data_IF_264165621092
#
_entry.id   IF_264165621092
#
_cell.length_a   1.000
_cell.length_b   1.000
_cell.length_c   1.000
_cell.angle_alpha   90.00
_cell.angle_beta   90.00
_cell.angle_gamma   90.00
#
_symmetry.space_group_name_H-M   'P 1'
#
loop_
_entity.id
_entity.type
_entity.pdbx_description
1 polymer ?
#
# COMPACT_ATOMS: atom_id res chain seq x y z
N UNK A 1 -16.99 2.38 36.84
CA UNK A 1 -17.25 3.52 35.93
C UNK A 1 -16.33 3.38 34.95
N UNK A 2 -17.23 3.40 33.55
CA UNK A 2 -16.46 3.29 32.42
C UNK A 2 -15.64 4.37 31.95
N UNK A 3 -14.51 3.98 31.49
CA UNK A 3 -13.65 5.34 31.83
C UNK A 3 -14.45 5.73 29.67
N UNK A 4 -14.73 6.62 30.19
CA UNK A 4 -15.49 8.05 29.11
C UNK A 4 -14.37 8.67 28.57
N UNK A 5 -13.78 7.94 27.16
CA UNK A 5 -12.44 8.47 26.49
C UNK A 5 -13.13 9.70 25.49
N UNK A 6 -12.94 11.04 25.70
CA UNK A 6 -13.61 11.96 25.34
C UNK A 6 -12.44 11.77 23.64
N UNK A 7 -13.33 11.96 23.12
CA UNK A 7 -12.51 12.12 21.39
C UNK A 7 -11.09 12.37 21.15
N UNK A 8 -11.37 13.89 21.64
CA UNK A 8 -10.23 14.59 21.79
C UNK A 8 -9.32 14.76 22.62
N UNK A 9 -9.34 13.23 23.53
CA UNK A 9 -8.07 12.82 24.08
C UNK A 9 -7.92 11.30 23.67
N UNK A 10 -8.61 10.74 23.09
CA UNK A 10 -7.64 9.36 22.72
C UNK A 10 -6.51 9.57 21.83
N UNK A 11 -6.49 10.77 21.08
CA UNK A 11 -5.28 11.04 20.47
C UNK A 11 -4.07 11.54 20.99
N UNK A 12 -4.42 12.63 21.47
CA UNK A 12 -3.17 13.54 22.51
C UNK A 12 -2.82 12.68 23.54
N UNK A 13 -3.66 12.13 23.80
CA UNK A 13 -2.89 11.65 25.42
C UNK A 13 -1.82 10.47 25.81
N UNK A 14 -1.81 9.97 24.40
CA UNK A 14 -0.57 8.95 24.45
C UNK A 14 0.57 8.92 23.34
N UNK A 15 1.01 10.57 22.88
CA UNK A 15 1.91 11.25 22.75
C UNK A 15 1.91 10.64 21.36
N UNK A 16 1.42 10.54 20.56
CA UNK A 16 1.42 10.26 18.64
C UNK A 16 1.43 12.20 18.58
N UNK A 17 2.41 12.33 18.18
CA UNK A 17 1.87 13.72 17.14
C UNK A 17 2.18 13.42 15.89
N UNK A 18 0.31 12.84 15.33
CA UNK A 18 -0.04 13.27 13.91
C UNK A 18 0.49 14.91 14.01
N UNK A 19 0.49 15.77 12.81
CA UNK A 19 0.46 16.71 12.55
C UNK A 19 -1.11 16.86 12.19
N UNK A 20 -2.03 15.69 12.09
CA UNK A 20 -3.52 15.91 11.32
C UNK A 20 -4.05 14.81 12.54
N UNK A 21 -5.06 15.17 12.93
CA UNK A 21 -5.98 14.78 14.02
C UNK A 21 -7.35 13.65 13.60
N UNK A 22 -6.50 13.14 12.12
CA UNK A 22 -7.78 12.24 11.16
C UNK A 22 -6.92 11.31 10.52
N UNK A 23 -5.83 10.25 10.92
CA UNK A 23 -5.27 9.58 10.42
C UNK A 23 -5.12 8.15 11.15
N UNK A 24 -6.56 7.99 11.42
CA UNK A 24 -6.71 6.31 11.55
C UNK A 24 -7.88 5.82 10.91
N UNK A 25 -8.30 4.55 10.83
CA UNK A 25 -9.19 4.16 10.72
C UNK A 25 -10.05 3.19 12.13
N UNK A 26 -11.48 3.45 12.33
CA UNK A 26 -12.03 3.22 13.66
C UNK A 26 -13.19 2.56 12.77
N UNK A 27 -13.52 1.44 13.62
CA UNK A 27 -14.37 0.33 13.25
C UNK A 27 -15.37 -0.03 14.77
N UNK A 28 -16.32 0.05 14.86
CA UNK A 28 -17.41 -0.15 15.51
C UNK A 28 -18.18 -1.33 15.55
N UNK A 29 -17.77 -2.73 16.74
CA UNK A 29 -18.38 -4.13 16.34
C UNK A 29 -19.73 -4.03 17.23
N UNK A 30 -20.93 -3.81 16.74
CA UNK A 30 -22.20 -4.12 17.68
C UNK A 30 -22.56 -5.20 17.57
N UNK A 31 -23.17 -5.90 18.45
CA UNK A 31 -24.00 -7.13 18.38
C UNK A 31 -24.21 -7.42 20.10
N UNK A 32 -25.33 -8.61 20.22
CA UNK A 32 -25.63 -8.80 21.73
C UNK A 32 -25.72 -7.49 22.67
N UNK A 33 -26.32 -6.71 22.30
CA UNK A 33 -26.51 -5.20 22.92
C UNK A 33 -25.35 -4.67 23.38
N UNK A 34 -23.91 -4.37 22.81
CA UNK A 34 -22.43 -4.28 22.97
C UNK A 34 -22.46 -3.83 22.07
N UNK A 35 -21.31 -2.75 22.61
CA UNK A 35 -20.16 -2.42 20.89
C UNK A 35 -19.13 -2.21 21.81
N UNK A 36 -17.91 -2.48 20.45
CA UNK A 36 -16.53 -2.65 20.73
C UNK A 36 -16.04 -2.18 19.85
N UNK A 37 -14.25 -1.42 19.64
CA UNK A 37 -14.01 -0.80 18.84
C UNK A 37 -12.75 -0.81 18.71
N UNK A 38 -12.54 -1.27 17.21
CA UNK A 38 -10.89 -1.37 16.94
C UNK A 38 -10.10 0.04 16.40
N UNK A 39 -9.53 0.66 16.81
CA UNK A 39 -8.31 1.55 16.07
C UNK A 39 -7.32 1.42 15.24
N UNK A 40 -7.08 1.50 13.74
CA UNK A 40 -5.85 1.64 13.18
C UNK A 40 -4.93 2.58 12.87
N UNK A 41 -4.28 3.40 13.44
CA UNK A 41 -3.62 4.30 13.41
C UNK A 41 -2.35 4.56 12.53
N UNK A 42 -2.29 5.52 11.63
CA UNK A 42 -1.03 5.77 10.51
C UNK A 42 -0.02 6.40 11.25
N UNK A 43 0.97 5.89 11.49
CA UNK A 43 2.58 6.57 11.88
C UNK A 43 3.58 6.57 11.28
N UNK A 44 4.54 7.11 10.67
CA UNK A 44 5.77 6.54 10.33
C UNK A 44 6.89 6.50 10.90
N UNK A 45 6.53 6.79 12.76
CA UNK A 45 7.37 6.13 13.72
C UNK A 45 6.95 5.15 14.27
N UNK A 46 6.19 5.19 14.22
CA UNK A 46 5.58 3.55 14.43
C UNK A 46 6.39 2.14 13.88
N UNK A 47 6.30 0.44 14.19
CA UNK A 47 6.74 -0.59 14.05
C UNK A 47 5.25 -1.33 13.63
N UNK A 48 5.40 -2.70 12.73
CA UNK A 48 4.69 -3.45 12.61
C UNK A 48 4.44 -4.24 13.68
N UNK A 49 5.66 -4.64 14.77
CA UNK A 49 5.11 -5.18 16.25
C UNK A 49 4.64 -4.12 16.96
N UNK A 50 4.35 -5.08 18.00
CA UNK A 50 3.85 -3.59 19.24
C UNK A 50 4.59 -3.02 19.72
N UNK A 51 4.17 -1.51 19.66
CA UNK A 51 5.06 -0.28 20.00
C UNK A 51 4.80 0.14 21.43
N UNK A 52 5.06 -0.03 22.35
CA UNK A 52 5.12 0.76 23.77
C UNK A 52 4.11 1.79 23.97
N UNK A 53 5.06 2.83 23.22
CA UNK A 53 4.52 4.35 22.72
C UNK A 53 3.52 4.82 21.92
N UNK A 54 2.94 3.50 21.21
CA UNK A 54 2.05 3.93 20.33
C UNK A 54 0.73 3.26 20.52
N UNK A 55 0.85 1.91 21.00
CA UNK A 55 0.04 0.82 20.80
C UNK A 55 -1.20 0.65 22.04
N UNK A 56 -1.62 0.19 21.90
CA UNK A 56 -2.72 0.08 23.12
C UNK A 56 -2.92 -1.28 23.11
N UNK A 57 -2.66 -2.26 24.17
CA UNK A 57 -2.84 -3.99 24.44
C UNK A 57 -4.69 -3.89 24.20
N UNK A 58 -4.77 -4.51 23.63
CA UNK A 58 -6.30 -5.05 24.25
C UNK A 58 -6.79 -5.43 25.84
N UNK A 59 -7.57 -5.12 25.98
CA UNK A 59 -8.15 -6.04 27.69
C UNK A 59 -8.99 -6.81 27.23
N UNK A 60 -9.19 -7.88 27.11
CA UNK A 60 -10.63 -8.53 26.55
C UNK A 60 -10.82 -9.14 28.06
N UNK A 61 -12.20 -8.60 27.93
CA UNK A 61 -13.62 -8.20 29.25
C UNK A 61 -14.18 -9.15 29.08
N UNK A 62 -14.66 -9.62 30.42
CA UNK A 62 -16.07 -10.58 30.13
C UNK A 62 -17.04 -10.49 29.01
N UNK A 63 -17.05 -9.64 28.34
CA UNK A 63 -18.10 -9.24 27.58
C UNK A 63 -18.06 -10.11 27.05
N UNK A 64 -19.62 -10.32 25.90
CA UNK A 64 -19.80 -11.38 25.01
C UNK A 64 -18.87 -11.14 23.78
N UNK A 65 -18.66 -9.96 23.57
CA UNK A 65 -18.56 -9.32 22.09
C UNK A 65 -16.79 -8.40 22.40
N UNK A 66 -15.39 -9.08 21.95
CA UNK A 66 -14.33 -8.75 22.41
C UNK A 66 -13.88 -8.40 20.27
N UNK A 67 -13.05 -7.16 20.12
CA UNK A 67 -12.71 -7.22 18.89
C UNK A 67 -10.94 -6.86 19.16
N UNK A 68 -10.33 -6.90 18.29
CA UNK A 68 -9.03 -6.43 18.35
C UNK A 68 -8.19 -6.88 16.95
N UNK A 69 -7.40 -5.82 16.67
CA UNK A 69 -6.19 -6.42 15.43
C UNK A 69 -5.17 -7.30 16.12
N UNK A 70 -4.13 -7.52 15.54
CA UNK A 70 -2.81 -8.70 15.81
C UNK A 70 -1.77 -7.56 15.19
N UNK A 71 -0.77 -7.51 15.71
CA UNK A 71 0.49 -7.03 15.05
C UNK A 71 1.18 -7.92 14.61
N UNK A 72 2.84 -7.72 14.43
CA UNK A 72 3.13 -9.05 13.68
C UNK A 72 4.07 -9.96 14.38
N UNK A 73 3.87 -9.83 15.71
CA UNK A 73 4.67 -10.03 16.92
C UNK A 73 3.27 -11.46 17.72
N UNK A 74 1.94 -10.89 16.92
CA UNK A 74 0.72 -11.58 17.44
C UNK A 74 0.61 -10.83 19.08
N UNK A 75 0.62 -9.86 18.97
CA UNK A 75 0.47 -9.04 20.12
C UNK A 75 -1.67 -8.15 20.05
N UNK A 76 -2.31 -8.99 21.06
CA UNK A 76 -3.63 -8.32 20.56
C UNK A 76 -3.68 -6.78 21.38
N UNK A 77 -4.16 -6.48 20.33
CA UNK A 77 -4.38 -4.80 20.12
C UNK A 77 -5.78 -4.18 20.24
N UNK A 78 -6.14 -2.85 20.80
CA UNK A 78 -7.29 -2.00 20.63
C UNK A 78 -7.26 -1.27 20.03
N UNK A 79 -5.42 -0.35 19.89
CA UNK A 79 -4.95 0.39 18.81
C UNK A 79 -3.89 -0.07 18.56
N UNK A 80 -3.76 0.02 17.23
CA UNK A 80 -2.75 -0.78 16.44
C UNK A 80 -2.35 0.55 15.79
N UNK A 81 -1.07 1.01 15.68
CA UNK A 81 -0.12 1.82 15.05
C UNK A 81 0.86 1.23 13.95
N UNK A 82 0.74 1.46 12.99
CA UNK A 82 1.58 1.24 11.79
C UNK A 82 1.56 2.30 10.40
N UNK A 83 3.02 2.14 10.28
CA UNK A 83 3.64 3.25 9.24
C UNK A 83 2.68 2.79 7.91
N UNK A 84 2.39 3.73 6.74
CA UNK A 84 1.47 3.33 5.95
C UNK A 84 2.67 3.17 4.74
N UNK A 85 2.74 1.66 4.59
CA UNK A 85 3.75 0.95 3.67
C UNK A 85 3.46 1.24 1.94
N UNK A 86 4.64 1.81 1.53
CA UNK A 86 4.76 1.43 -0.24
C UNK A 86 3.72 0.44 -0.44
N UNK A 87 2.71 0.27 -1.52
CA UNK A 87 2.11 -0.96 -2.16
C UNK A 87 0.89 -1.83 -1.15
N UNK A 88 0.46 -1.41 -0.03
CA UNK A 88 0.08 -1.76 1.02
C UNK A 88 0.58 -2.96 2.17
N UNK A 89 -0.54 -3.31 2.67
CA UNK A 89 -0.39 -4.33 4.00
C UNK A 89 -1.36 -4.46 4.52
N UNK A 90 -1.38 -6.01 5.40
CA UNK A 90 -2.89 -6.02 5.78
C UNK A 90 -2.60 -6.36 7.08
N UNK A 91 -3.96 -6.22 8.06
CA UNK A 91 -3.76 -6.30 9.79
C UNK A 91 -4.86 -7.53 9.64
N UNK A 92 -4.43 -8.73 10.74
CA UNK A 92 -5.28 -9.67 10.93
C UNK A 92 -6.17 -9.08 12.14
N UNK A 93 -7.84 -8.80 11.92
CA UNK A 93 -8.65 -8.51 12.90
C UNK A 93 -9.28 -9.33 13.50
N UNK A 94 -9.24 -9.51 14.75
CA UNK A 94 -9.81 -11.21 14.94
C UNK A 94 -11.23 -10.70 16.28
N UNK A 95 -11.72 -11.25 16.52
CA UNK A 95 -13.06 -11.09 17.57
C UNK A 95 -13.28 -12.29 18.60
N UNK A 96 -13.55 -12.11 19.37
CA UNK A 96 -14.13 -12.87 20.76
C UNK A 96 -15.21 -12.43 20.81
N UNK A 97 -16.84 -13.91 20.05
CA UNK A 97 -17.84 -13.70 20.52
C UNK A 97 -18.38 -15.06 21.64
N UNK A 98 -19.20 -14.26 22.32
CA UNK A 98 -19.38 -15.23 23.57
C UNK A 98 -20.95 -16.02 23.05
N UNK A 99 -21.80 -15.90 22.61
CA UNK A 99 -22.83 -16.43 22.14
C UNK A 99 -23.17 -16.32 20.43
N UNK A 100 -23.69 -17.18 19.70
CA UNK A 100 -23.95 -16.65 18.69
C UNK A 100 -25.74 -15.61 18.32
N UNK A 101 -24.75 -14.42 17.54
CA UNK A 101 -26.12 -13.10 16.93
C UNK A 101 -25.71 -13.11 15.51
N UNK A 102 -26.41 -12.04 15.41
CA UNK A 102 -26.05 -11.00 14.24
C UNK A 102 -25.45 -9.76 14.49
N UNK A 103 -24.28 -9.59 13.95
CA UNK A 103 -23.58 -8.15 14.32
C UNK A 103 -23.38 -7.44 13.06
N UNK A 104 -23.26 -6.17 13.46
CA UNK A 104 -22.73 -5.21 12.87
C UNK A 104 -21.70 -4.47 12.48
N UNK A 105 -20.61 -3.98 11.93
CA UNK A 105 -19.37 -3.79 11.71
C UNK A 105 -19.52 -1.89 11.18
N UNK A 106 -19.75 -1.12 11.80
CA UNK A 106 -19.56 0.51 10.94
C UNK A 106 -18.69 1.14 11.19
N UNK A 107 -18.09 1.66 9.99
CA UNK A 107 -17.18 2.41 10.11
C UNK A 107 -17.40 4.26 10.24
N UNK A 108 -16.68 3.88 11.49
CA UNK A 108 -16.95 5.63 12.96
C UNK A 108 -15.89 6.41 12.31
N UNK A 109 -14.85 5.73 11.39
CA UNK A 109 -13.75 6.67 10.98
C UNK A 109 -12.99 6.70 9.82
N UNK A 110 -12.78 7.47 9.14
CA UNK A 110 -11.72 6.80 7.63
C UNK A 110 -11.03 7.98 7.35
N UNK A 111 -9.62 7.42 7.34
CA UNK A 111 -8.87 8.72 6.61
C UNK A 111 -8.64 8.88 5.12
N UNK A 112 -8.26 10.41 4.83
CA UNK A 112 -8.46 11.17 3.76
C UNK A 112 -6.82 11.15 3.89
N UNK A 113 -6.65 9.91 3.30
CA UNK A 113 -4.97 9.38 2.67
C UNK A 113 -4.75 9.88 0.92
N UNK A 114 -4.01 9.79 0.57
CA UNK A 114 -3.64 10.06 -1.21
C UNK A 114 -4.82 9.36 -1.83
N UNK A 115 -4.80 9.80 -2.83
CA UNK A 115 -6.06 9.21 -4.18
C UNK A 115 -5.07 8.25 -4.64
N UNK A 116 -5.53 6.66 -3.62
CA UNK A 116 -5.18 5.77 -4.73
C UNK A 116 -4.74 4.99 -3.63
N UNK A 117 -5.38 5.04 -2.27
CA UNK A 117 -5.18 4.21 -0.55
C UNK A 117 -6.90 3.73 -0.40
N UNK A 118 -6.66 2.75 -0.53
CA UNK A 118 -8.25 1.94 -0.62
C UNK A 118 -8.12 1.43 0.87
N UNK A 119 -9.19 0.86 1.50
CA UNK A 119 -9.41 0.34 3.22
C UNK A 119 -10.33 -0.62 2.26
N UNK A 120 -9.83 -2.33 2.36
CA UNK A 120 -10.79 -3.31 2.65
C UNK A 120 -10.86 -4.29 3.77
N UNK A 121 -12.11 -4.53 3.69
CA UNK A 121 -12.34 -5.56 5.08
C UNK A 121 -12.60 -6.64 4.25
N UNK A 122 -11.83 -8.15 4.36
CA UNK A 122 -12.03 -9.14 3.95
C UNK A 122 -12.54 -10.12 5.36
N UNK A 123 -13.97 -10.86 4.70
CA UNK A 123 -14.24 -11.49 5.81
C UNK A 123 -14.08 -12.78 5.55
N UNK A 124 -13.19 -13.58 6.29
CA UNK A 124 -12.00 -14.71 5.74
C UNK A 124 -13.13 -16.00 5.90
N UNK A 125 -14.40 -15.86 6.61
CA UNK A 125 -15.39 -16.74 6.61
C UNK A 125 -16.10 -17.30 5.28
N UNK A 126 -16.09 -16.12 4.61
CA UNK A 126 -17.13 -15.50 3.98
C UNK A 126 -15.94 -15.78 2.27
N UNK A 127 -14.91 -15.28 2.35
CA UNK A 127 -14.58 -14.84 1.19
C UNK A 127 -15.34 -13.56 0.66
N UNK A 128 -15.89 -13.26 1.76
CA UNK A 128 -16.42 -11.34 0.77
C UNK A 128 -15.54 -10.13 0.92
N UNK A 129 -15.34 -9.54 0.52
CA UNK A 129 -14.68 -7.92 0.61
C UNK A 129 -15.56 -6.85 0.39
N UNK A 130 -15.51 -5.96 1.28
CA UNK A 130 -15.62 -4.78 1.44
C UNK A 130 -15.19 -3.76 1.45
N UNK A 131 -15.21 -2.88 0.42
CA UNK A 131 -14.68 -1.63 0.57
C UNK A 131 -15.20 -0.46 1.78
N UNK A 132 -14.01 0.14 2.21
CA UNK A 132 -14.50 0.56 3.46
C UNK A 132 -14.76 2.11 3.14
N UNK A 133 -15.87 2.59 3.65
CA UNK A 133 -16.67 3.96 3.28
C UNK A 133 -16.57 4.71 4.74
N UNK A 134 -16.61 5.83 4.91
CA UNK A 134 -17.28 6.42 6.23
C UNK A 134 -18.94 6.55 6.61
N UNK A 135 -19.06 5.91 7.67
CA UNK A 135 -20.52 5.25 8.30
C UNK A 135 -20.90 4.67 6.94
N UNK A 136 -20.04 3.56 6.44
CA UNK A 136 -20.57 2.19 5.82
C UNK A 136 -20.65 1.51 7.05
N UNK A 137 -21.73 0.36 6.76
CA UNK A 137 -22.28 -0.20 7.23
C UNK A 137 -22.06 -1.77 7.37
N UNK A 138 -21.43 -3.10 7.83
CA UNK A 138 -21.44 -4.33 7.12
C UNK A 138 -22.39 -5.50 8.40
N UNK A 139 -23.18 -6.06 7.94
CA UNK A 139 -23.28 -6.81 8.66
C UNK A 139 -22.97 -8.51 8.63
N UNK A 140 -22.28 -8.84 9.45
CA UNK A 140 -22.17 -10.46 9.73
C UNK A 140 -22.76 -11.39 10.74
N UNK A 141 -23.06 -12.77 10.61
CA UNK A 141 -23.08 -13.69 11.52
C UNK A 141 -22.33 -14.25 12.24
N UNK A 142 -22.44 -14.68 12.94
CA UNK A 142 -21.24 -14.93 13.70
C UNK A 142 -21.35 -16.21 15.28
N UNK A 143 -21.58 -17.36 15.27
CA UNK A 143 -21.39 -17.95 16.92
C UNK A 143 -20.71 -17.74 17.25
N UNK A 144 -20.53 -18.66 18.81
CA UNK A 144 -19.57 -18.31 19.92
C UNK A 144 -17.93 -18.14 19.60
N UNK A 145 -17.45 -17.64 18.98
CA UNK A 145 -15.69 -18.12 19.02
C UNK A 145 -14.98 -17.15 19.30
N UNK A 146 -13.76 -17.19 18.66
CA UNK A 146 -12.58 -16.87 19.16
C UNK A 146 -11.11 -16.79 17.81
N UNK A 147 -12.00 -16.11 16.97
CA UNK A 147 -10.76 -16.37 15.84
C UNK A 147 -10.36 -14.85 15.25
N UNK A 148 -9.37 -15.02 14.40
CA UNK A 148 -8.97 -14.27 13.22
C UNK A 148 -10.36 -14.30 11.96
N UNK A 149 -11.04 -13.26 12.20
CA UNK A 149 -12.10 -13.66 11.22
C UNK A 149 -12.21 -12.61 10.06
N UNK A 150 -11.32 -11.68 10.31
CA UNK A 150 -11.48 -10.42 9.31
C UNK A 150 -9.94 -10.47 9.00
N UNK A 151 -9.43 -9.54 7.75
CA UNK A 151 -8.30 -8.91 7.38
C UNK A 151 -8.50 -7.66 6.65
N UNK A 152 -8.18 -6.31 7.42
CA UNK A 152 -7.76 -5.44 7.45
C UNK A 152 -6.94 -5.58 5.96
N UNK A 153 -6.92 -4.86 4.69
CA UNK A 153 -5.97 -4.46 3.96
C UNK A 153 -6.00 -3.02 3.83
N UNK A 154 -4.92 -2.44 4.00
CA UNK A 154 -4.48 -1.53 3.54
C UNK A 154 -3.55 -0.32 2.34
N UNK A 155 -3.73 0.29 2.08
CA UNK A 155 -2.87 0.97 0.92
C UNK A 155 -3.63 0.60 -0.56
N UNK A 156 -2.63 0.98 -1.55
CA UNK A 156 -3.13 0.55 -3.10
C UNK A 156 -3.15 -0.91 -3.39
N UNK A 157 -4.48 -1.51 -3.62
CA UNK A 157 -4.31 -2.70 -4.73
C UNK A 157 -3.44 -3.31 -5.72
N UNK A 158 -2.46 -2.53 -5.88
CA UNK A 158 -1.94 -1.66 -7.11
C UNK A 158 -0.24 -2.76 -6.63
N UNK A 159 0.18 -3.30 -7.38
CA UNK A 159 1.53 -3.85 -7.62
C UNK A 159 2.26 -3.44 -8.88
N UNK A 160 3.16 -2.34 -8.66
CA UNK A 160 4.05 -1.54 -9.95
C UNK A 160 5.56 -2.62 -10.07
N UNK A 161 5.45 -3.33 -11.29
CA UNK A 161 6.82 -3.66 -11.85
C UNK A 161 7.14 -3.20 -13.39
N UNK A 162 8.63 -2.81 -13.34
CA UNK A 162 9.14 -2.01 -14.27
C UNK A 162 10.54 -2.59 -14.48
N UNK A 163 10.83 -2.24 -16.02
CA UNK A 163 12.05 -2.18 -16.61
C UNK A 163 12.18 -0.82 -17.06
N UNK A 164 13.20 -0.32 -17.05
CA UNK A 164 14.49 0.86 -17.69
C UNK A 164 14.45 0.62 -18.95
N UNK A 165 15.09 1.23 -19.29
CA UNK A 165 15.67 1.24 -21.19
C UNK A 165 16.98 0.70 -20.82
N UNK A 166 17.32 -0.07 -21.65
CA UNK A 166 18.76 -0.92 -21.58
C UNK A 166 19.63 0.05 -21.75
N UNK A 167 19.07 0.93 -23.21
CA UNK A 167 20.57 2.00 -23.74
C UNK A 167 20.06 3.23 -23.94
N UNK A 168 21.23 4.20 -23.73
CA UNK A 168 20.39 5.49 -24.19
C UNK A 168 19.69 5.37 -25.54
N UNK A 169 18.94 5.96 -26.06
CA UNK A 169 17.77 6.19 -27.14
C UNK A 169 17.22 5.26 -27.36
N UNK A 170 17.12 4.06 -26.66
CA UNK A 170 16.43 2.85 -27.33
C UNK A 170 14.87 2.82 -26.58
N UNK A 171 14.10 1.58 -26.77
CA UNK A 171 12.07 1.99 -26.45
C UNK A 171 12.07 0.72 -26.06
N UNK A 172 12.56 0.17 -25.01
CA UNK A 172 12.69 -1.17 -24.32
C UNK A 172 12.05 -1.42 -23.25
N UNK A 173 12.08 -0.27 -22.66
CA UNK A 173 11.24 -0.36 -21.11
C UNK A 173 9.62 -1.03 -20.89
N UNK A 174 9.56 -1.44 -19.99
CA UNK A 174 7.86 -1.94 -19.85
C UNK A 174 7.39 -1.39 -18.65
N UNK A 175 6.42 -1.42 -18.03
CA UNK A 175 5.74 -1.23 -17.29
C UNK A 175 4.51 -2.29 -16.67
N UNK A 176 4.39 -2.68 -15.81
CA UNK A 176 3.42 -3.90 -15.46
C UNK A 176 2.16 -3.68 -14.31
N UNK A 177 0.94 -3.24 -14.13
CA UNK A 177 0.70 -2.54 -13.25
C UNK A 177 -0.71 -4.08 -13.18
N UNK A 178 -0.46 -4.48 -12.04
CA UNK A 178 -1.09 -5.53 -11.02
C UNK A 178 -2.49 -5.31 -10.02
N UNK A 179 -3.78 -5.25 -10.52
CA UNK A 179 -4.61 -5.20 -9.34
C UNK A 179 -4.84 -6.38 -8.50
N UNK A 180 -4.54 -6.10 -7.31
CA UNK A 180 -4.37 -7.02 -6.01
C UNK A 180 -6.03 -7.27 -5.64
N UNK A 181 -6.78 -8.46 -5.26
CA UNK A 181 -8.01 -8.44 -5.51
C UNK A 181 -8.99 -9.51 -6.23
N UNK A 182 -10.15 -9.45 -6.36
CA UNK A 182 -11.00 -10.14 -7.16
C UNK A 182 -11.28 -9.17 -8.21
N UNK A 183 -10.62 -9.08 -9.61
CA UNK A 183 -11.00 -8.79 -10.88
C UNK A 183 -12.14 -8.70 -11.51
N UNK A 184 -12.78 -8.07 -11.95
CA UNK A 184 -12.23 -7.97 -13.30
C UNK A 184 -11.90 -6.57 -12.99
N UNK A 185 -10.61 -5.63 -13.39
CA UNK A 185 -10.25 -4.12 -13.34
C UNK A 185 -9.91 -4.16 -14.94
N UNK A 186 -10.25 -2.48 -14.85
CA UNK A 186 -10.15 -2.14 -16.12
C UNK A 186 -8.86 -0.85 -16.16
N UNK A 187 -8.27 -0.50 -16.63
CA UNK A 187 -6.96 -0.22 -16.67
C UNK A 187 -6.72 0.73 -17.98
N UNK A 188 -6.29 2.50 -17.72
CA UNK A 188 -6.46 2.92 -18.80
C UNK A 188 -5.17 3.76 -18.32
N UNK A 189 -4.23 4.09 -19.86
CA UNK A 189 -2.80 4.27 -19.39
C UNK A 189 -2.86 5.67 -20.16
N UNK A 190 -2.06 6.85 -19.54
CA UNK A 190 -1.67 7.89 -19.74
C UNK A 190 -0.39 8.14 -20.16
N UNK A 191 0.11 9.09 -20.97
CA UNK A 191 1.84 9.77 -21.39
C UNK A 191 2.14 10.56 -20.44
N UNK A 192 2.99 11.51 -20.11
CA UNK A 192 3.38 12.48 -19.04
C UNK A 192 2.45 13.91 -19.30
N UNK A 193 1.69 14.04 -20.78
CA UNK A 193 0.95 14.65 -21.11
C UNK A 193 -0.57 14.71 -21.03
N UNK A 194 -0.80 13.60 -19.99
CA UNK A 194 -2.52 13.07 -19.92
C UNK A 194 -3.63 12.85 -20.73
N UNK A 195 -2.75 12.18 -22.08
CA UNK A 195 -2.99 11.49 -23.08
C UNK A 195 -3.59 10.17 -23.35
N UNK A 196 -4.25 9.90 -23.39
CA UNK A 196 -4.89 7.77 -23.29
C UNK A 196 -4.10 7.48 -24.44
N UNK A 197 -2.77 6.40 -23.84
CA UNK A 197 -2.14 5.91 -25.03
C UNK A 197 -2.58 4.31 -24.70
N UNK A 198 -3.34 3.78 -23.76
CA UNK A 198 -3.83 2.29 -23.86
C UNK A 198 -5.00 2.37 -22.99
N UNK A 199 -6.02 1.35 -23.46
CA UNK A 199 -6.88 0.76 -22.37
C UNK A 199 -7.12 -0.67 -22.45
N UNK A 200 -7.02 -1.03 -21.36
CA UNK A 200 -7.20 -2.67 -21.02
C UNK A 200 -8.43 -2.94 -20.38
N UNK A 201 -9.08 -3.51 -20.67
CA UNK A 201 -10.63 -3.69 -20.00
C UNK A 201 -11.23 -4.91 -19.66
N UNK A 202 -11.26 -5.19 -18.63
CA UNK A 202 -12.15 -6.66 -18.04
C UNK A 202 -11.15 -7.41 -17.69
N UNK A 203 -9.58 -7.06 -17.29
CA UNK A 203 -8.65 -8.03 -16.91
C UNK A 203 -8.65 -8.66 -15.75
N UNK A 204 -8.33 -9.52 -15.83
CA UNK A 204 -8.32 -10.77 -14.45
C UNK A 204 -6.49 -10.50 -14.35
N UNK A 205 -6.40 -9.70 -13.19
CA UNK A 205 -5.02 -9.75 -12.96
C UNK A 205 -4.25 -8.23 -13.86
N UNK A 206 -3.03 -8.35 -13.75
CA UNK A 206 -2.11 -7.27 -14.67
C UNK A 206 -2.47 -6.89 -15.83
N UNK A 207 -2.13 -5.38 -16.72
CA UNK A 207 -1.61 -4.89 -17.65
C UNK A 207 -0.43 -4.43 -17.97
N UNK A 208 -0.01 -4.55 -18.66
CA UNK A 208 1.47 -4.80 -19.12
C UNK A 208 1.86 -3.71 -20.46
N UNK A 209 2.24 -2.78 -20.23
CA UNK A 209 2.66 -1.52 -21.67
C UNK A 209 4.38 -1.74 -21.94
N UNK A 210 5.07 -2.22 -23.49
CA UNK A 210 6.28 -2.51 -23.59
C UNK A 210 6.79 -1.35 -24.37
N UNK A 211 7.87 -1.61 -24.85
CA UNK A 211 8.24 -0.35 -25.68
C UNK A 211 7.97 0.97 -25.46
N UNK A 212 8.27 1.04 -24.07
CA UNK A 212 8.36 2.61 -23.64
C UNK A 212 9.26 3.20 -24.16
N UNK A 213 9.50 4.70 -24.11
CA UNK A 213 10.82 5.49 -24.10
C UNK A 213 10.57 5.69 -22.95
N UNK A 214 11.87 6.74 -22.32
CA UNK A 214 11.74 7.00 -20.83
C UNK A 214 10.66 8.28 -20.82
N UNK A 215 10.44 8.21 -19.44
CA UNK A 215 9.64 9.31 -19.41
C UNK A 215 8.43 8.79 -17.92
N UNK A 216 7.67 9.84 -17.76
CA UNK A 216 6.25 9.56 -16.98
C UNK A 216 4.92 8.63 -17.20
N UNK A 217 4.71 8.22 -16.65
CA UNK A 217 3.43 7.14 -17.32
C UNK A 217 2.79 7.25 -16.03
N UNK A 218 1.46 7.08 -16.00
CA UNK A 218 0.22 6.76 -14.96
C UNK A 218 -0.80 6.10 -15.95
N UNK A 219 -0.81 5.35 -14.82
CA UNK A 219 -2.22 4.36 -14.63
C UNK A 219 -3.81 4.75 -14.29
N UNK A 220 -4.99 5.00 -14.78
CA UNK A 220 -6.21 4.97 -14.08
C UNK A 220 -6.57 3.02 -13.83
N UNK A 221 -6.82 2.89 -12.71
CA UNK A 221 -7.11 1.35 -12.71
C UNK A 221 -8.34 1.19 -11.50
N UNK A 222 -10.00 1.07 -12.36
CA UNK A 222 -10.56 0.73 -12.02
C UNK A 222 -11.30 -0.72 -11.56
N UNK A 223 -11.79 -0.55 -10.49
CA UNK A 223 -12.13 -1.90 -9.80
C UNK A 223 -13.30 -1.34 -9.14
N UNK A 224 -14.45 -2.89 -8.85
CA UNK A 224 -15.94 -2.82 -8.90
C UNK A 224 -15.98 -2.39 -7.16
N UNK A 225 -14.58 -2.37 -5.93
CA UNK A 225 -14.38 -2.17 -5.04
C UNK A 225 -14.13 -1.09 -3.91
N UNK A 226 -12.76 -0.58 -4.30
CA UNK A 226 -12.52 0.64 -4.53
C UNK A 226 -12.39 1.89 -5.27
N UNK A 227 -12.99 1.49 -6.44
CA UNK A 227 -13.26 3.04 -7.05
C UNK A 227 -11.97 2.61 -8.12
N UNK A 228 -11.71 3.63 -8.70
CA UNK A 228 -10.84 4.56 -9.84
C UNK A 228 -9.81 4.88 -8.65
N UNK A 229 -8.47 4.41 -8.81
CA UNK A 229 -7.47 4.49 -8.07
C UNK A 229 -6.31 4.76 -9.85
N UNK A 230 -5.51 5.30 -8.81
CA UNK A 230 -4.25 5.95 -10.34
C UNK A 230 -2.89 6.22 -9.47
N UNK A 231 -2.31 5.34 -10.65
CA UNK A 231 -0.78 5.00 -10.20
C UNK A 231 0.08 5.50 -11.37
N UNK A 232 1.53 5.95 -11.08
CA UNK A 232 2.15 6.60 -11.86
C UNK A 232 3.72 5.86 -11.68
N UNK A 233 4.59 5.48 -12.26
CA UNK A 233 5.80 5.11 -12.96
C UNK A 233 6.74 5.95 -14.09
N UNK A 234 8.12 6.22 -13.61
CA UNK A 234 9.22 6.61 -14.36
C UNK A 234 9.46 6.16 -14.94
N UNK A 235 10.16 5.86 -16.25
CA UNK A 235 10.81 5.12 -16.77
C UNK A 235 12.12 5.97 -17.23
N UNK A 236 13.09 5.45 -16.90
CA UNK A 236 14.71 5.97 -16.78
C UNK A 236 15.58 6.17 -18.02
N UNK A 237 16.30 6.43 -18.53
CA UNK A 237 17.03 5.63 -19.57
C UNK A 237 19.17 5.95 -18.72
N UNK A 238 20.20 5.42 -19.21
CA UNK A 238 21.16 5.41 -18.99
C UNK A 238 21.52 6.60 -19.68
N UNK A 239 22.87 7.46 -19.33
CA UNK A 239 23.64 8.34 -20.03
C UNK A 239 24.16 7.84 -21.37
N UNK A 240 23.56 8.55 -21.94
CA UNK A 240 24.51 8.42 -23.51
C UNK A 240 26.08 7.37 -23.47
N UNK A 241 26.86 6.42 -24.07
CA UNK A 241 27.98 6.42 -23.93
C UNK A 241 29.43 7.14 -24.91
N UNK A 242 29.77 7.50 -24.19
CA UNK A 242 30.72 8.42 -24.74
C UNK A 242 32.43 7.96 -24.46
N UNK A 243 32.91 8.12 -25.81
CA UNK A 243 34.56 7.95 -25.54
C UNK A 243 35.63 9.18 -25.72
N UNK A 244 36.47 9.19 -25.28
CA UNK A 244 37.29 10.45 -26.01
C UNK A 244 38.52 9.52 -25.74
N UNK A 245 39.29 9.82 -26.69
CA UNK A 245 40.84 9.36 -26.89
C UNK A 245 41.67 10.22 -27.34
N UNK A 246 43.08 9.90 -26.52
CA UNK A 246 44.12 10.92 -26.33
C UNK A 246 45.55 9.92 -26.51
N UNK A 247 45.76 10.60 -28.02
CA UNK A 247 46.89 9.67 -29.19
C UNK A 247 48.42 10.65 -28.56
N UNK A 248 49.40 9.31 -28.17
CA UNK A 248 50.42 10.04 -28.38
C UNK A 248 51.22 9.39 -29.56
N UNK A 249 52.02 10.51 -30.76
CA UNK A 249 52.52 9.84 -32.13
C UNK A 249 54.11 9.27 -31.71
N UNK A 250 54.19 8.56 -32.46
CA UNK A 250 55.79 7.81 -32.32
C UNK A 250 56.33 8.83 -32.91
N UNK A 251 57.58 9.07 -32.13
CA UNK A 251 58.73 10.12 -32.39
C UNK A 251 59.95 9.68 -33.16
N UNK A 252 60.15 10.36 -34.44
CA UNK A 252 61.43 9.52 -35.43
C UNK A 252 62.12 8.57 -34.85
N UNK A 253 62.64 9.18 -33.40
CA UNK A 253 64.01 8.02 -33.31
C UNK A 253 63.39 6.76 -32.27
N UNK A 254 62.47 7.12 -31.84
CA UNK A 254 62.17 5.64 -31.06
C UNK A 254 61.23 4.80 -31.48
N UNK A 255 61.07 3.06 -31.00
CA UNK A 255 60.04 2.50 -32.04
C UNK A 255 58.87 2.00 -30.87
N UNK A 256 57.92 1.94 -30.99
CA UNK A 256 56.97 1.55 -29.54
C UNK A 256 56.41 2.77 -29.19
N UNK A 257 56.36 3.68 -29.27
CA UNK A 257 56.51 5.07 -28.19
C UNK A 257 54.94 5.36 -28.33
N UNK A 258 53.77 4.90 -29.49
CA UNK A 258 52.90 5.47 -29.93
C UNK A 258 52.31 4.59 -28.28
N UNK A 259 51.28 5.55 -28.15
CA UNK A 259 49.72 5.61 -27.08
C UNK A 259 48.54 5.52 -27.43
N UNK A 260 47.61 4.83 -27.30
CA UNK A 260 46.03 4.99 -27.22
C UNK A 260 45.57 5.03 -26.00
N UNK A 261 44.87 6.18 -25.71
CA UNK A 261 44.89 6.38 -24.11
C UNK A 261 42.95 6.43 -24.48
N UNK A 262 42.45 5.86 -23.76
CA UNK A 262 40.68 5.96 -24.09
C UNK A 262 40.28 5.94 -23.06
N UNK A 263 39.43 6.55 -22.39
CA UNK A 263 38.73 7.23 -21.24
C UNK A 263 36.78 7.15 -21.68
N UNK A 264 36.05 5.89 -21.23
CA UNK A 264 35.06 5.84 -21.64
C UNK A 264 34.04 6.42 -20.03
N UNK A 265 33.16 7.26 -20.82
CA UNK A 265 31.94 7.31 -19.68
C UNK A 265 30.71 7.64 -19.98
N UNK A 266 29.42 7.65 -19.06
CA UNK A 266 27.63 7.05 -19.55
C UNK A 266 28.00 5.88 -19.41
N UNK A 267 26.85 5.44 -19.66
CA UNK A 267 26.09 4.11 -20.42
C UNK A 267 25.68 3.25 -18.64
N UNK A 268 25.63 1.87 -18.90
CA UNK A 268 25.91 1.26 -17.70
C UNK A 268 26.91 0.62 -17.31
N UNK A 269 28.00 0.40 -16.23
CA UNK A 269 28.58 -0.42 -15.82
C UNK A 269 28.47 -2.20 -15.53
N UNK A 270 29.46 -2.65 -15.78
CA UNK A 270 30.84 -2.11 -16.17
C UNK A 270 31.17 -2.19 -18.07
N UNK A 271 31.65 -1.74 -18.66
CA UNK A 271 32.62 -1.12 -19.66
C UNK A 271 33.68 -2.17 -20.07
#
# INVERSE_FOLDING_TARGET
PALEINETAKVTTWGVQTNTTDDYIQLAFTGLGQTDELVVAFDDLATNDFDTARDAIKFISSSNLNVYSLSEDNTQLAINSCPLEEGGFSIPVATKIGSASNFEIEVTNLPELDPGVCFILEDLVTGETFALEEGGIIAFDSGAVQETRFLLHIGSPIAVAKSDVSCFGTMDASITMTGIGDGPFNYTWYDQDDNVIFTDLAVLGSSTMTDLEPGVYSVSIDNNTCGTLIRTAEVTEPTELIFSETLTHIQCDEINTGIIDMEVSGGLEPY
#
